data_IF_156473425410
#
_entry.id   IF_156473425410
#
_cell.length_a   1.000
_cell.length_b   1.000
_cell.length_c   1.000
_cell.angle_alpha   90.00
_cell.angle_beta   90.00
_cell.angle_gamma   90.00
#
_symmetry.space_group_name_H-M   'P 1'
#
loop_
_entity.id
_entity.type
_entity.pdbx_description
1 polymer ?
#
# COMPACT_ATOMS: atom_id res chain seq x y z
N UNK A 1 -41.01 -34.38 -24.40
CA UNK A 1 -42.02 -35.32 -23.57
C UNK A 1 -41.78 -36.01 -22.56
N UNK A 2 -41.92 -36.01 -21.95
CA UNK A 2 -41.83 -37.20 -20.63
C UNK A 2 -40.48 -37.88 -19.93
N UNK A 3 -40.22 -37.87 -18.61
CA UNK A 3 -40.71 -37.95 -17.61
C UNK A 3 -39.75 -38.45 -16.41
N UNK A 4 -39.72 -38.02 -15.41
CA UNK A 4 -39.44 -38.50 -13.91
C UNK A 4 -39.97 -39.77 -13.34
N UNK A 5 -39.05 -40.75 -13.15
CA UNK A 5 -39.59 -41.84 -11.78
C UNK A 5 -38.92 -42.06 -11.01
N UNK A 6 -38.56 -41.64 -9.52
CA UNK A 6 -39.82 -42.79 -8.31
C UNK A 6 -39.19 -43.98 -8.19
N UNK A 7 -38.50 -43.99 -7.14
CA UNK A 7 -38.66 -44.38 -5.70
C UNK A 7 -39.25 -45.93 -5.55
N UNK A 8 -38.82 -46.48 -4.52
CA UNK A 8 -39.62 -47.36 -3.81
C UNK A 8 -38.77 -48.84 -3.72
N UNK A 9 -38.12 -48.64 -2.50
CA UNK A 9 -38.59 -49.33 -0.88
C UNK A 9 -38.87 -50.99 -0.86
N UNK A 10 -37.94 -51.31 0.31
CA UNK A 10 -38.51 -52.49 1.46
C UNK A 10 -38.64 -53.81 0.81
N UNK A 11 -38.45 -55.25 1.40
CA UNK A 11 -37.86 -55.44 2.84
C UNK A 11 -37.33 -56.66 2.96
N UNK A 12 -36.76 -57.12 3.84
CA UNK A 12 -37.17 -57.79 5.41
C UNK A 12 -36.01 -59.26 5.18
N UNK A 13 -35.34 -59.77 6.02
CA UNK A 13 -36.04 -60.11 7.73
C UNK A 13 -34.85 -60.59 8.55
N UNK A 14 -34.86 -60.98 9.89
CA UNK A 14 -33.79 -62.27 10.55
C UNK A 14 -33.20 -61.16 11.54
N UNK A 15 -33.94 -61.50 12.83
CA UNK A 15 -33.38 -61.76 14.03
C UNK A 15 -32.69 -63.67 14.28
N UNK A 16 -32.63 -63.81 15.70
CA UNK A 16 -32.90 -63.31 17.53
C UNK A 16 -31.86 -63.39 18.20
N UNK A 17 -31.80 -62.83 19.47
CA UNK A 17 -31.05 -63.18 20.82
C UNK A 17 -30.00 -63.30 21.23
N UNK A 18 -29.56 -62.92 22.33
CA UNK A 18 -29.49 -63.03 23.50
C UNK A 18 -28.97 -62.30 24.80
N UNK A 19 -29.07 -62.18 25.75
CA UNK A 19 -28.92 -61.60 27.44
C UNK A 19 -28.25 -60.65 27.47
N UNK A 20 -28.68 -58.95 28.09
CA UNK A 20 -29.82 -58.92 29.23
C UNK A 20 -29.28 -58.85 30.79
N UNK A 21 -29.01 -57.82 30.92
CA UNK A 21 -28.93 -57.63 33.14
C UNK A 21 -29.11 -56.00 32.88
N UNK A 22 -30.11 -55.53 33.67
CA UNK A 22 -31.02 -54.09 33.87
C UNK A 22 -29.90 -53.28 34.36
N UNK A 23 -30.32 -51.85 34.56
CA UNK A 23 -29.99 -50.70 35.87
C UNK A 23 -31.45 -50.29 35.55
N UNK A 24 -31.73 -49.77 36.94
CA UNK A 24 -32.65 -48.46 37.35
C UNK A 24 -32.23 -47.28 36.98
N UNK A 25 -33.38 -46.00 36.94
CA UNK A 25 -32.91 -44.60 36.36
C UNK A 25 -31.95 -43.71 37.36
N UNK A 26 -31.14 -43.12 36.64
CA UNK A 26 -30.31 -41.63 37.42
C UNK A 26 -30.88 -40.43 36.81
N UNK A 27 -31.25 -39.28 37.56
CA UNK A 27 -31.50 -38.09 37.21
C UNK A 27 -31.16 -37.50 36.26
N UNK A 28 -31.61 -36.50 35.19
CA UNK A 28 -30.83 -35.84 34.80
C UNK A 28 -30.34 -34.71 34.87
N UNK A 29 -28.84 -34.66 34.58
CA UNK A 29 -27.67 -33.36 34.31
C UNK A 29 -27.96 -32.19 33.88
N UNK A 30 -27.88 -31.23 34.64
CA UNK A 30 -27.84 -30.07 33.67
C UNK A 30 -27.30 -29.36 32.62
N UNK A 31 -27.47 -29.31 31.35
CA UNK A 31 -26.77 -29.29 30.51
C UNK A 31 -25.41 -27.74 30.69
N UNK A 32 -24.29 -28.13 30.47
CA UNK A 32 -23.08 -27.48 30.71
C UNK A 32 -23.19 -26.07 29.48
N UNK A 33 -23.00 -25.41 30.43
CA UNK A 33 -22.80 -23.60 29.65
C UNK A 33 -21.74 -23.89 28.85
N UNK A 34 -22.12 -23.46 27.16
CA UNK A 34 -20.98 -22.89 26.27
C UNK A 34 -20.45 -21.75 26.81
N UNK A 35 -19.08 -22.69 26.96
CA UNK A 35 -18.33 -20.89 27.59
C UNK A 35 -18.00 -20.06 26.50
N UNK A 36 -18.66 -18.77 26.25
CA UNK A 36 -18.29 -17.99 25.33
C UNK A 36 -16.55 -18.03 24.49
N UNK A 37 -16.51 -18.22 23.59
CA UNK A 37 -14.91 -18.60 23.44
C UNK A 37 -14.24 -16.96 23.37
N UNK A 38 -12.63 -16.85 24.03
CA UNK A 38 -12.05 -15.90 24.64
C UNK A 38 -11.87 -15.22 23.22
N UNK A 39 -12.07 -13.98 23.33
CA UNK A 39 -11.43 -12.87 21.98
C UNK A 39 -10.08 -13.08 21.57
N UNK A 40 -10.26 -13.54 20.08
CA UNK A 40 -8.72 -13.72 19.30
C UNK A 40 -7.79 -12.52 19.73
N UNK A 41 -6.69 -13.20 19.59
CA UNK A 41 -5.46 -11.56 20.02
C UNK A 41 -5.35 -11.11 18.52
N UNK A 42 -5.21 -9.85 18.18
CA UNK A 42 -5.32 -9.09 16.71
C UNK A 42 -4.42 -9.82 16.63
N UNK A 43 -4.51 -10.47 15.09
CA UNK A 43 -2.91 -10.71 14.12
C UNK A 43 -2.57 -9.13 13.60
N UNK A 44 -1.61 -9.54 14.84
CA UNK A 44 0.00 -8.42 14.19
C UNK A 44 0.18 -7.69 12.73
N UNK A 45 0.07 -6.72 12.41
CA UNK A 45 -0.16 -6.36 11.10
C UNK A 45 1.28 -6.53 10.36
N UNK A 46 1.74 -6.79 9.28
CA UNK A 46 3.44 -7.27 9.00
C UNK A 46 3.73 -5.18 9.08
N UNK A 47 4.66 -4.99 9.50
CA UNK A 47 5.65 -3.93 9.67
C UNK A 47 6.49 -3.57 8.18
N UNK A 48 6.07 -2.53 7.35
CA UNK A 48 6.13 -3.03 6.07
C UNK A 48 7.67 -1.24 6.11
N UNK A 49 8.67 -1.72 5.98
CA UNK A 49 10.09 -1.19 6.50
C UNK A 49 10.80 -0.93 4.98
N UNK A 50 10.80 0.16 5.07
CA UNK A 50 11.47 0.89 3.24
C UNK A 50 13.01 1.83 4.10
N UNK A 51 13.81 1.71 2.85
CA UNK A 51 15.08 2.54 2.75
C UNK A 51 14.98 3.75 2.09
N UNK A 52 15.23 4.77 2.83
CA UNK A 52 15.87 5.85 2.23
C UNK A 52 16.78 6.69 2.24
N UNK A 53 17.23 7.71 1.16
CA UNK A 53 18.30 8.96 1.09
C UNK A 53 17.96 9.56 0.38
N UNK A 54 18.48 10.97 0.87
CA UNK A 54 18.42 11.83 -0.07
C UNK A 54 19.06 12.14 -1.23
N UNK A 55 18.47 12.67 -2.03
CA UNK A 55 19.38 11.68 -4.02
C UNK A 55 20.31 12.70 -4.01
N UNK A 56 20.54 13.84 -3.33
CA UNK A 56 22.03 14.80 -3.37
C UNK A 56 22.96 14.04 -2.63
N UNK A 57 22.76 12.42 -1.89
CA UNK A 57 23.65 11.96 -0.94
C UNK A 57 23.14 12.07 0.46
N UNK A 58 22.86 10.82 1.02
CA UNK A 58 22.90 10.83 2.53
C UNK A 58 23.48 9.42 3.01
N UNK A 59 23.44 9.34 4.19
CA UNK A 59 23.68 7.99 4.99
C UNK A 59 22.01 7.48 4.47
N UNK A 60 21.73 5.79 4.68
CA UNK A 60 20.87 5.48 4.42
C UNK A 60 19.69 5.70 5.38
N UNK A 61 18.27 6.05 5.55
CA UNK A 61 17.53 5.98 6.32
C UNK A 61 16.38 4.79 6.54
N UNK A 62 16.18 4.92 7.17
CA UNK A 62 14.92 3.56 7.85
C UNK A 62 13.58 4.38 7.91
N UNK A 63 12.66 4.01 7.12
CA UNK A 63 11.14 4.72 7.45
C UNK A 63 9.81 3.21 7.30
N UNK A 64 9.26 3.34 8.58
CA UNK A 64 7.98 2.82 8.43
C UNK A 64 6.79 3.92 8.67
N UNK A 65 5.47 3.06 8.70
CA UNK A 65 4.20 3.65 9.78
C UNK A 65 3.84 5.07 9.06
N UNK A 66 3.49 5.11 7.49
CA UNK A 66 2.72 5.86 6.66
C UNK A 66 1.98 5.19 6.17
N UNK A 67 0.66 6.30 5.78
CA UNK A 67 -0.30 5.63 5.01
C UNK A 67 -0.41 6.03 3.80
N UNK A 68 -0.03 7.59 3.42
CA UNK A 68 -0.20 8.92 2.47
C UNK A 68 1.10 8.70 2.44
N UNK A 69 1.32 10.13 1.32
CA UNK A 69 2.52 10.42 0.65
C UNK A 69 3.20 12.24 1.89
N UNK A 70 1.88 12.37 2.29
CA UNK A 70 2.22 13.54 3.34
C UNK A 70 3.02 12.82 4.81
N UNK A 71 2.83 11.48 5.34
CA UNK A 71 3.19 11.34 5.93
C UNK A 71 4.48 10.50 5.61
N UNK A 72 4.42 9.80 4.52
CA UNK A 72 5.65 9.31 3.88
C UNK A 72 6.63 10.47 4.24
N UNK A 73 6.68 12.35 3.49
CA UNK A 73 7.85 12.80 3.81
C UNK A 73 7.74 12.79 5.46
N UNK A 74 7.48 13.32 5.99
CA UNK A 74 6.92 13.38 7.31
C UNK A 74 8.12 12.30 7.97
N UNK A 75 8.28 11.30 7.72
CA UNK A 75 9.06 9.97 8.09
C UNK A 75 10.69 9.85 7.51
N UNK A 76 10.22 10.48 6.07
CA UNK A 76 11.49 10.80 5.95
C UNK A 76 12.45 11.95 6.25
N UNK A 77 11.85 12.95 6.30
CA UNK A 77 12.22 14.65 7.12
C UNK A 77 12.95 13.87 8.75
N UNK A 78 12.08 13.35 9.52
CA UNK A 78 12.25 12.98 10.69
C UNK A 78 13.69 12.44 10.71
N UNK A 79 13.95 11.09 9.66
CA UNK A 79 15.55 10.65 9.83
C UNK A 79 16.78 11.40 9.27
N UNK A 80 16.12 12.94 8.33
CA UNK A 80 17.05 13.30 7.99
C UNK A 80 17.44 14.63 8.54
N UNK A 81 16.56 14.97 9.88
CA UNK A 81 16.53 16.21 10.72
C UNK A 81 16.29 17.43 9.96
N UNK A 82 15.52 17.07 8.62
CA UNK A 82 14.92 18.13 7.81
C UNK A 82 13.82 18.81 7.83
N UNK A 83 13.09 20.26 7.21
CA UNK A 83 11.74 20.05 7.29
C UNK A 83 11.06 19.32 6.28
N UNK A 84 9.46 18.76 6.16
CA UNK A 84 8.94 18.09 5.24
C UNK A 84 8.55 18.97 3.78
N UNK A 85 9.05 20.25 4.16
CA UNK A 85 8.48 21.17 3.38
C UNK A 85 9.85 21.02 2.22
N UNK A 86 10.64 20.97 2.66
CA UNK A 86 11.77 20.70 1.90
C UNK A 86 12.14 19.62 0.68
N UNK A 87 11.33 18.37 1.21
CA UNK A 87 11.14 17.56 0.28
C UNK A 87 10.25 18.10 -1.05
N UNK A 88 11.10 17.87 -2.25
CA UNK A 88 9.85 18.29 -3.72
C UNK A 88 9.11 16.77 -4.06
N UNK A 89 9.94 16.50 -4.19
CA UNK A 89 9.13 14.75 -4.30
C UNK A 89 10.28 13.29 -4.31
N UNK A 90 9.96 12.27 -4.84
CA UNK A 90 10.46 10.95 -4.26
C UNK A 90 10.48 10.13 -5.94
N UNK A 91 11.78 9.83 -6.10
CA UNK A 91 11.74 8.14 -7.00
C UNK A 91 12.06 7.37 -6.29
N UNK A 92 11.75 6.02 -7.03
CA UNK A 92 11.86 4.85 -6.74
C UNK A 92 13.35 4.01 -7.66
N UNK A 93 14.08 4.00 -6.82
CA UNK A 93 15.02 2.86 -7.37
C UNK A 93 16.38 3.77 -7.93
N UNK A 94 16.15 4.92 -7.97
CA UNK A 94 17.26 6.02 -8.50
C UNK A 94 17.42 7.59 -7.78
N UNK A 95 18.54 7.55 -7.85
CA UNK A 95 18.74 9.10 -7.12
C UNK A 95 18.64 10.30 -8.02
N UNK A 96 19.00 9.86 -9.61
CA UNK A 96 18.70 10.61 -10.62
C UNK A 96 17.00 11.23 -10.47
N UNK A 97 16.85 12.27 -11.26
CA UNK A 97 15.88 13.00 -11.44
C UNK A 97 15.56 12.46 -12.62
N UNK A 98 14.55 11.23 -12.23
CA UNK A 98 13.98 10.53 -13.76
C UNK A 98 12.35 10.33 -13.31
N UNK A 99 11.64 11.26 -14.51
CA UNK A 99 10.08 11.19 -13.76
C UNK A 99 9.84 9.85 -14.17
N UNK A 100 10.15 8.98 -14.89
CA UNK A 100 9.57 7.56 -15.23
C UNK A 100 9.87 6.91 -13.83
N UNK A 101 10.21 6.93 -12.66
CA UNK A 101 10.78 6.70 -11.36
C UNK A 101 10.22 7.29 -10.49
N UNK A 102 9.27 8.40 -10.72
CA UNK A 102 8.75 9.15 -9.64
C UNK A 102 7.66 8.38 -9.11
N UNK A 103 7.61 8.18 -7.99
CA UNK A 103 6.71 7.91 -6.86
C UNK A 103 5.76 8.57 -7.12
N UNK A 104 4.07 7.08 -8.18
CA UNK A 104 3.04 7.32 -8.55
C UNK A 104 2.18 6.77 -7.71
N UNK A 105 1.94 6.28 -6.37
CA UNK A 105 0.83 5.86 -5.40
C UNK A 105 1.16 4.24 -5.34
N UNK A 106 2.41 3.17 -5.93
CA UNK A 106 2.68 2.26 -5.65
C UNK A 106 4.36 2.00 -5.18
N UNK A 107 4.33 1.35 -4.03
CA UNK A 107 6.06 1.01 -4.04
C UNK A 107 5.81 -0.61 -3.37
N UNK A 108 6.88 -0.75 -4.39
CA UNK A 108 7.54 -2.41 -4.15
C UNK A 108 7.66 -2.44 -2.91
N UNK A 109 7.97 -3.72 -1.96
CA UNK A 109 8.20 -4.09 -0.50
C UNK A 109 10.14 -3.57 -0.39
N UNK A 110 10.42 -4.00 -1.29
CA UNK A 110 11.64 -3.92 -1.84
C UNK A 110 12.33 -2.45 -2.15
N UNK A 111 11.52 -1.44 -2.61
CA UNK A 111 11.68 -0.49 -3.48
C UNK A 111 12.67 0.73 -2.12
N UNK A 112 13.84 0.62 -2.97
CA UNK A 112 14.60 2.37 -2.41
C UNK A 112 13.89 3.41 -2.70
N UNK A 113 13.78 4.49 -1.68
CA UNK A 113 13.34 5.87 -1.68
C UNK A 113 14.16 6.33 -1.94
N UNK A 114 14.44 7.61 -3.03
CA UNK A 114 15.19 8.88 -2.79
C UNK A 114 14.23 10.09 -2.95
N UNK A 115 14.36 10.40 -1.67
CA UNK A 115 13.65 12.22 -1.37
C UNK A 115 14.75 13.48 -2.57
N UNK A 116 14.06 14.03 -3.20
CA UNK A 116 15.00 15.47 -3.76
C UNK A 116 14.10 16.52 -2.97
N UNK A 117 15.06 16.78 -2.45
CA UNK A 117 15.13 18.09 -1.82
C UNK A 117 15.08 19.45 -2.68
N UNK A 118 14.18 20.99 -1.78
CA UNK A 118 14.47 21.87 -2.87
C UNK A 118 16.14 21.73 -3.06
N UNK A 119 16.61 22.30 -3.78
CA UNK A 119 18.20 23.31 -4.14
C UNK A 119 17.85 24.48 -4.19
N UNK A 120 18.96 25.12 -5.47
CA UNK A 120 19.07 26.27 -5.20
C UNK A 120 17.61 26.90 -6.03
N UNK A 121 17.28 28.10 -5.66
CA UNK A 121 15.99 28.51 -6.68
C UNK A 121 16.53 29.77 -7.73
N UNK A 122 16.14 29.41 -8.50
CA UNK A 122 16.14 29.90 -9.81
C UNK A 122 15.31 30.56 -10.62
N UNK A 123 15.59 31.80 -10.69
CA UNK A 123 14.54 32.87 -11.58
C UNK A 123 14.96 32.48 -13.22
N UNK A 124 13.96 32.53 -13.88
CA UNK A 124 14.21 32.25 -15.82
C UNK A 124 12.88 33.26 -16.08
N UNK A 125 12.85 34.55 -16.92
CA UNK A 125 12.14 35.32 -17.60
C UNK A 125 12.35 34.26 -19.12
N UNK A 126 10.56 34.52 -19.39
CA UNK A 126 10.61 33.53 -20.35
C UNK A 126 9.04 34.38 -21.30
N UNK A 127 9.29 34.79 -22.17
CA UNK A 127 8.54 35.24 -23.36
C UNK A 127 7.76 34.57 -24.26
N UNK A 128 5.99 34.64 -23.76
CA UNK A 128 5.61 33.62 -24.55
C UNK A 128 5.43 33.69 -26.11
N UNK A 129 5.89 32.89 -26.88
CA UNK A 129 5.74 33.30 -28.37
C UNK A 129 4.80 32.55 -29.35
N UNK A 130 4.30 31.18 -28.38
CA UNK A 130 3.23 30.64 -28.74
C UNK A 130 2.55 30.56 -27.60
N UNK A 131 1.42 29.82 -28.49
CA UNK A 131 -0.20 29.59 -27.71
C UNK A 131 0.69 28.63 -26.01
N UNK A 132 1.09 27.77 -26.11
CA UNK A 132 1.83 26.81 -25.34
C UNK A 132 3.06 27.14 -24.83
N UNK A 133 3.26 27.00 -23.88
CA UNK A 133 4.60 26.68 -23.14
C UNK A 133 5.49 25.51 -23.54
N UNK A 134 4.26 24.24 -23.21
CA UNK A 134 5.35 22.80 -23.78
C UNK A 134 5.59 22.21 -22.26
N UNK A 135 5.22 22.73 -21.08
CA UNK A 135 5.21 21.81 -19.66
C UNK A 135 4.26 21.41 -19.70
N UNK A 136 4.01 20.28 -18.65
CA UNK A 136 3.71 19.35 -17.92
C UNK A 136 3.61 19.60 -16.66
N UNK A 137 2.94 19.92 -15.90
CA UNK A 137 3.05 20.46 -13.95
C UNK A 137 2.42 19.04 -13.79
N UNK A 138 3.30 18.71 -12.33
CA UNK A 138 2.25 17.50 -11.51
C UNK A 138 2.43 18.50 -10.29
N UNK A 139 2.00 18.00 -9.41
CA UNK A 139 1.99 17.98 -7.54
C UNK A 139 2.46 16.84 -6.95
N UNK A 140 3.30 17.19 -5.47
CA UNK A 140 3.60 16.18 -4.80
C UNK A 140 2.55 15.73 -3.98
N UNK A 141 1.53 16.45 -3.81
CA UNK A 141 0.91 15.44 -3.07
C UNK A 141 1.15 16.48 -1.38
N UNK A 142 1.79 17.49 -1.17
CA UNK A 142 2.06 17.95 -0.33
C UNK A 142 2.05 19.38 -0.12
N UNK A 143 1.46 20.26 -1.16
CA UNK A 143 1.54 21.83 -1.51
C UNK A 143 2.32 22.63 -2.81
N UNK A 144 3.16 21.07 -3.15
CA UNK A 144 4.31 21.50 -4.11
C UNK A 144 3.98 21.17 -5.79
N UNK A 145 3.45 22.07 -6.21
CA UNK A 145 3.69 21.78 -7.93
C UNK A 145 5.51 21.60 -8.71
N UNK A 146 5.44 21.26 -9.89
CA UNK A 146 6.69 20.93 -10.29
C UNK A 146 6.75 20.42 -11.76
N UNK A 147 7.58 20.71 -12.40
CA UNK A 147 7.56 20.23 -13.99
C UNK A 147 8.05 18.90 -13.75
N UNK A 148 7.09 17.85 -14.53
CA UNK A 148 7.20 16.70 -14.84
C UNK A 148 7.83 16.55 -16.29
N UNK A 149 7.38 17.15 -17.16
CA UNK A 149 7.68 16.75 -18.81
C UNK A 149 7.88 18.39 -19.43
N UNK A 150 8.76 18.33 -19.90
CA UNK A 150 9.32 19.27 -21.67
C UNK A 150 8.72 18.89 -22.26
N UNK A 151 8.21 19.48 -23.19
CA UNK A 151 7.87 18.84 -24.56
C UNK A 151 8.60 19.38 -25.54
N UNK A 152 9.86 18.50 -26.25
CA UNK A 152 10.21 18.80 -27.22
C UNK A 152 10.89 19.65 -28.26
N UNK A 153 11.15 20.75 -28.53
CA UNK A 153 11.18 21.94 -29.37
C UNK A 153 10.19 23.28 -28.82
N UNK A 154 9.67 22.72 -27.55
CA UNK A 154 8.82 23.80 -27.52
C UNK A 154 9.52 25.16 -27.00
N UNK A 155 8.92 25.96 -26.32
CA UNK A 155 9.25 27.28 -26.14
C UNK A 155 10.53 27.17 -25.15
N UNK A 156 10.18 26.21 -23.88
CA UNK A 156 10.63 25.98 -22.74
C UNK A 156 11.90 25.06 -22.71
N UNK A 157 11.58 24.16 -23.92
CA UNK A 157 12.71 23.35 -24.25
C UNK A 157 14.13 23.79 -24.42
N UNK A 158 13.70 25.14 -25.31
CA UNK A 158 14.52 25.71 -26.02
C UNK A 158 15.26 27.01 -25.38
N UNK A 159 15.01 26.96 -23.85
CA UNK A 159 15.70 27.99 -23.27
C UNK A 159 17.12 26.94 -22.08
N UNK A 160 18.21 27.75 -22.62
CA UNK A 160 19.42 27.12 -22.14
C UNK A 160 19.30 27.35 -20.63
N UNK A 161 19.14 26.52 -19.59
CA UNK A 161 19.20 26.63 -18.32
C UNK A 161 20.99 26.83 -18.07
N UNK A 162 21.59 27.75 -17.36
CA UNK A 162 22.67 28.07 -16.92
C UNK A 162 22.72 27.58 -15.85
#
# INVERSE_FOLDING_TARGET
MRRAGRRGRQVQEGSPMENGVGQEPGTPEPPTSEGSPAPRPPRARPRLVFHTQLAHGSPTGRIEGFTNVKELYAKIAEVFGISPTEILFCTLNTHKVDMQKLLGGQIGLEDFIFAHVRGETKEVEVTKTEDALGLTITDNGAGYAFIKRIKEGSIINRIQTV
#
